data_IF_118135191857
#
_entry.id   IF_118135191857
#
_cell.length_a   1.000
_cell.length_b   1.000
_cell.length_c   1.000
_cell.angle_alpha   90.00
_cell.angle_beta   90.00
_cell.angle_gamma   90.00
#
_symmetry.space_group_name_H-M   'P 1'
#
loop_
_entity.id
_entity.type
_entity.pdbx_description
1 polymer ?
#
# COMPACT_ATOMS: atom_id res chain seq x y z
N UNK A 1 2.98 1.72 -8.79
CA UNK A 1 3.12 0.81 -7.76
C UNK A 1 2.82 1.99 -6.34
N UNK A 2 1.45 1.39 -5.68
CA UNK A 2 1.36 3.03 -4.74
C UNK A 2 1.86 2.04 -3.22
N UNK A 3 0.94 2.54 -2.14
CA UNK A 3 1.20 2.01 -0.99
C UNK A 3 -0.77 2.15 -0.23
N UNK A 4 -0.11 1.66 0.85
CA UNK A 4 -1.40 1.37 1.98
C UNK A 4 -1.83 3.22 2.41
N UNK A 5 -0.48 3.72 2.42
CA UNK A 5 -0.36 4.97 3.15
C UNK A 5 -1.19 6.00 2.18
N UNK A 6 -1.50 5.74 0.84
CA UNK A 6 -2.22 6.65 -0.08
C UNK A 6 -3.68 6.45 0.37
N UNK A 7 -4.43 5.46 1.02
CA UNK A 7 -6.03 5.43 1.32
C UNK A 7 -5.91 5.21 2.57
N UNK A 8 -5.05 5.18 3.36
CA UNK A 8 -5.46 5.50 4.66
C UNK A 8 -4.73 6.76 5.43
N UNK A 9 -4.30 7.40 4.87
CA UNK A 9 -3.41 8.33 5.27
C UNK A 9 -1.73 8.41 5.85
N UNK A 10 -0.85 9.54 6.27
CA UNK A 10 0.32 9.29 6.50
C UNK A 10 0.42 8.64 8.40
N UNK A 11 1.71 8.29 8.98
CA UNK A 11 1.85 7.58 9.98
C UNK A 11 3.19 6.53 10.08
N UNK A 12 2.92 5.52 9.72
CA UNK A 12 3.71 4.38 10.08
C UNK A 12 4.23 3.47 8.68
N UNK A 13 3.63 4.27 7.76
CA UNK A 13 3.56 4.26 6.03
C UNK A 13 4.41 5.31 5.69
N UNK A 14 5.11 6.54 6.22
CA UNK A 14 5.63 7.29 5.83
C UNK A 14 4.89 9.14 6.07
N UNK A 15 5.48 9.92 6.20
CA UNK A 15 4.87 11.42 6.13
C UNK A 15 4.07 12.14 4.82
N UNK A 16 3.51 13.40 5.05
CA UNK A 16 2.20 13.62 4.26
C UNK A 16 3.00 13.60 2.44
N UNK A 17 4.45 13.77 2.47
CA UNK A 17 5.18 13.57 1.24
C UNK A 17 5.26 12.43 0.33
N UNK A 18 5.27 11.39 0.87
CA UNK A 18 5.34 9.60 0.80
C UNK A 18 3.54 9.27 0.45
N UNK A 19 2.72 9.60 1.05
CA UNK A 19 1.38 9.25 1.05
C UNK A 19 0.86 10.78 -0.02
N UNK A 20 1.18 11.83 -0.20
CA UNK A 20 0.70 12.17 -1.65
C UNK A 20 1.38 11.62 -2.79
N UNK A 21 2.68 11.24 -3.00
CA UNK A 21 3.16 10.38 -3.78
C UNK A 21 2.45 9.26 -4.63
N UNK A 22 2.31 8.74 -3.14
CA UNK A 22 1.34 7.18 -3.56
C UNK A 22 0.53 7.45 -3.67
N UNK A 23 -0.38 8.30 -3.72
CA UNK A 23 -2.00 8.92 -4.37
C UNK A 23 -1.90 9.30 -5.21
N UNK A 24 -0.96 10.14 -5.88
CA UNK A 24 -0.59 10.36 -7.08
C UNK A 24 -0.35 8.88 -8.05
N UNK A 25 0.35 8.20 -7.71
CA UNK A 25 0.18 7.18 -8.64
C UNK A 25 -0.76 5.83 -8.95
N UNK A 26 -1.82 5.95 -7.83
CA UNK A 26 -3.40 5.49 -7.77
C UNK A 26 -4.04 6.46 -8.56
N UNK A 27 -4.30 7.71 -8.84
CA UNK A 27 -5.00 8.47 -9.57
C UNK A 27 -4.38 8.22 -11.12
N UNK A 28 -2.79 8.11 -11.16
CA UNK A 28 -2.49 8.01 -12.45
C UNK A 28 -2.97 6.81 -13.05
N UNK A 29 -2.39 5.90 -12.43
CA UNK A 29 -2.86 4.58 -12.85
C UNK A 29 -4.33 4.61 -13.32
N UNK A 30 -5.33 5.03 -12.63
CA UNK A 30 -6.82 5.21 -13.19
C UNK A 30 -7.18 5.64 -14.28
N UNK A 31 -6.44 7.53 -14.71
CA UNK A 31 -6.69 7.41 -15.71
C UNK A 31 -6.37 7.08 -16.50
N UNK A 32 -4.52 6.90 -16.69
CA UNK A 32 -3.98 5.97 -17.67
C UNK A 32 -4.72 4.83 -18.71
N UNK A 33 -5.46 4.10 -17.29
CA UNK A 33 -5.89 2.94 -17.92
C UNK A 33 -7.26 2.88 -18.71
N UNK A 34 -8.18 4.04 -18.89
CA UNK A 34 -8.84 4.78 -19.62
C UNK A 34 -8.34 5.22 -21.16
N UNK A 35 -7.30 6.10 -20.76
CA UNK A 35 -6.42 6.26 -22.15
C UNK A 35 -6.43 5.33 -22.87
N UNK A 36 -5.43 4.34 -22.85
CA UNK A 36 -4.85 3.17 -23.33
C UNK A 36 -5.85 2.02 -23.86
N UNK A 37 -6.91 1.92 -23.39
CA UNK A 37 -7.85 0.90 -23.22
C UNK A 37 -8.19 0.63 -24.39
N UNK A 38 -8.05 1.49 -25.46
CA UNK A 38 -8.71 1.40 -26.86
C UNK A 38 -7.43 0.56 -27.82
N UNK A 39 -5.96 0.36 -26.92
CA UNK A 39 -5.12 -0.19 -27.17
C UNK A 39 -4.92 -1.48 -26.86
N UNK A 40 -6.27 -2.41 -26.29
CA UNK A 40 -5.93 -2.85 -25.27
C UNK A 40 -5.28 -3.20 -24.30
N UNK A 41 -4.50 -2.14 -23.81
CA UNK A 41 -3.36 -2.26 -22.40
C UNK A 41 -4.08 -1.73 -21.27
N UNK A 42 -4.40 -3.31 -20.16
CA UNK A 42 -4.18 -2.50 -19.11
C UNK A 42 -3.27 -2.17 -17.98
N UNK A 43 -3.88 -1.12 -17.09
CA UNK A 43 -3.07 -0.46 -16.24
C UNK A 43 -3.21 -1.04 -14.98
N UNK A 44 -2.67 -1.55 -13.75
CA UNK A 44 -2.83 -1.73 -12.62
C UNK A 44 -2.05 -1.19 -11.48
N UNK A 45 -2.53 -1.04 -10.44
CA UNK A 45 -1.32 -0.66 -9.33
C UNK A 45 -2.05 -1.19 -7.91
N UNK A 46 -0.77 -1.71 -7.22
CA UNK A 46 -0.66 -2.42 -5.96
C UNK A 46 -0.47 -1.92 -5.52
N UNK A 47 -1.07 -1.49 -4.38
CA UNK A 47 -0.98 -0.78 -3.07
C UNK A 47 -0.85 -1.79 -1.68
N UNK A 48 0.70 -1.82 -1.52
CA UNK A 48 1.39 -3.04 -0.77
C UNK A 48 1.17 -2.79 0.93
N UNK A 49 0.63 -3.13 1.99
CA UNK A 49 0.63 -3.09 2.82
C UNK A 49 1.88 -3.34 3.97
N UNK A 50 2.04 -3.54 5.32
CA UNK A 50 3.30 -3.88 5.68
C UNK A 50 3.54 -5.29 5.18
N UNK A 51 5.02 -4.75 4.91
CA UNK A 51 5.55 -6.31 4.28
C UNK A 51 7.24 -6.18 5.14
N UNK A 52 7.52 -7.11 5.73
CA UNK A 52 8.88 -7.36 6.21
C UNK A 52 10.03 -6.84 5.48
N UNK A 53 10.62 -6.26 5.15
CA UNK A 53 11.36 -5.70 4.25
C UNK A 53 12.93 -4.58 5.66
N UNK A 54 14.37 -4.41 4.81
CA UNK A 54 14.97 -3.87 5.65
C UNK A 54 14.63 -2.04 6.09
N UNK A 55 13.76 -1.72 5.50
CA UNK A 55 12.85 -0.58 5.63
C UNK A 55 12.50 -0.15 7.08
N UNK A 56 12.02 -1.42 7.83
CA UNK A 56 11.82 -1.36 8.90
C UNK A 56 12.65 -1.73 9.99
N UNK A 57 13.80 -1.79 10.12
CA UNK A 57 14.58 -2.17 10.93
C UNK A 57 15.01 -0.78 12.11
N UNK A 58 14.72 -0.07 11.50
CA UNK A 58 14.88 1.58 12.37
C UNK A 58 13.46 1.63 13.24
N UNK A 59 12.61 0.99 13.19
CA UNK A 59 11.39 0.70 14.17
C UNK A 59 12.01 -0.09 15.53
N UNK A 60 11.42 0.34 16.67
CA UNK A 60 11.59 -0.52 17.65
C UNK A 60 11.26 -1.77 17.55
N UNK A 61 11.01 -2.97 18.37
CA UNK A 61 10.57 -4.22 18.17
C UNK A 61 9.10 -4.18 18.44
N UNK A 62 9.11 -3.40 19.39
CA UNK A 62 7.73 -3.79 19.93
C UNK A 62 6.65 -2.67 19.43
N UNK A 63 7.13 -1.46 18.89
CA UNK A 63 6.37 -0.82 17.71
C UNK A 63 6.29 -1.51 16.37
N UNK A 64 7.18 -2.30 15.99
CA UNK A 64 7.13 -2.60 14.72
C UNK A 64 6.24 -4.21 14.75
N UNK A 65 5.90 -4.89 16.18
CA UNK A 65 4.98 -5.86 16.78
C UNK A 65 3.52 -5.47 16.82
N UNK A 66 3.28 -4.19 17.36
CA UNK A 66 2.25 -3.16 17.65
C UNK A 66 1.34 -2.86 16.02
N UNK A 67 2.55 -2.51 15.21
CA UNK A 67 1.97 -1.93 14.15
C UNK A 67 1.47 -3.50 12.86
N UNK A 68 2.25 -4.67 12.90
CA UNK A 68 2.28 -5.53 12.64
C UNK A 68 0.63 -6.22 13.01
N UNK A 69 0.48 -6.04 14.03
CA UNK A 69 -0.64 -6.51 14.99
C UNK A 69 -2.32 -5.97 14.03
N UNK A 70 -2.27 -4.08 13.92
CA UNK A 70 -3.39 -3.92 13.42
C UNK A 70 -3.32 -3.86 12.45
N UNK A 71 -2.18 -4.48 11.44
CA UNK A 71 -2.21 -4.18 9.54
C UNK A 71 -2.26 -5.86 9.28
N UNK A 72 -2.15 -6.75 9.75
CA UNK A 72 -1.87 -8.04 9.85
C UNK A 72 -3.76 -8.35 9.15
N UNK A 73 -4.33 -8.36 8.15
CA UNK A 73 -5.04 -8.91 8.00
C UNK A 73 -4.97 -10.39 8.07
N UNK A 74 -5.96 -10.98 8.37
CA UNK A 74 -5.78 -12.30 9.39
C UNK A 74 -6.10 -13.50 7.65
N UNK A 75 -5.23 -13.75 6.96
CA UNK A 75 -5.63 -14.19 5.71
C UNK A 75 -6.20 -15.77 6.36
N UNK A 76 -5.79 -15.97 7.39
CA UNK A 76 -6.31 -17.83 7.22
C UNK A 76 -7.54 -18.01 8.22
N UNK A 77 -8.62 -16.27 8.60
CA UNK A 77 -9.95 -16.83 9.02
C UNK A 77 -10.54 -16.86 7.67
N UNK A 78 -10.36 -16.20 6.36
CA UNK A 78 -11.00 -16.18 5.37
C UNK A 78 -10.78 -17.98 4.59
N UNK A 79 -9.61 -18.37 4.58
CA UNK A 79 -9.57 -20.02 4.01
C UNK A 79 -9.99 -20.96 5.26
N UNK A 80 -10.99 -20.37 6.07
CA UNK A 80 -11.69 -21.58 6.65
C UNK A 80 -12.93 -21.61 6.52
N UNK A 81 -14.19 -20.92 5.34
CA UNK A 81 -15.23 -21.01 5.00
C UNK A 81 -14.97 -21.15 3.85
#
# INVERSE_FOLDING_TARGET
>A
MSSVSAKRGGGVFGGAHYSASKAAVLGFSKNLAREVAANGITVNCIAPGLVKTDIWKSLDQDTANGVISVFQWDVREKLKK
#
